data_IF_727904486634
#
_entry.id   IF_727904486634
#
_cell.length_a   1.000
_cell.length_b   1.000
_cell.length_c   1.000
_cell.angle_alpha   90.00
_cell.angle_beta   90.00
_cell.angle_gamma   90.00
#
_symmetry.space_group_name_H-M   'P 1'
#
loop_
_entity.id
_entity.type
_entity.pdbx_description
1 polymer ?
#
# COMPACT_ATOMS: atom_id res chain seq x y z
N UNK A 1 24.13 -7.21 13.00
CA UNK A 1 23.34 -5.64 12.86
C UNK A 1 22.99 -5.06 11.67
N UNK A 2 22.02 -5.56 10.66
CA UNK A 2 21.76 -5.46 9.67
C UNK A 2 21.88 -3.87 8.59
N UNK A 3 21.30 -2.78 10.18
CA UNK A 3 20.58 -1.50 9.05
C UNK A 3 22.00 -0.73 9.52
N UNK A 4 23.04 -1.48 9.33
CA UNK A 4 24.39 -0.82 9.04
C UNK A 4 25.15 -0.69 7.57
N UNK A 5 24.67 -1.69 7.24
CA UNK A 5 24.64 -2.08 5.42
C UNK A 5 24.13 -1.41 4.68
N UNK A 6 25.03 -0.26 3.64
CA UNK A 6 24.33 0.83 2.81
C UNK A 6 23.60 -0.20 1.60
N UNK A 7 22.20 0.05 1.74
CA UNK A 7 21.14 -0.32 0.47
C UNK A 7 21.59 0.35 -0.82
N UNK A 8 21.97 -0.42 -1.72
CA UNK A 8 22.76 0.33 -2.97
C UNK A 8 20.96 -0.02 -4.25
N UNK A 9 20.55 1.13 -4.04
CA UNK A 9 19.34 1.53 -5.32
C UNK A 9 20.01 1.67 -6.57
N UNK A 10 19.88 1.30 -7.65
CA UNK A 10 20.18 0.94 -9.02
C UNK A 10 18.68 1.73 -9.59
N UNK A 11 18.84 2.59 -10.60
CA UNK A 11 17.80 2.85 -11.67
C UNK A 11 17.86 1.91 -12.95
N UNK A 12 19.06 1.66 -12.90
CA UNK A 12 19.52 1.06 -14.31
C UNK A 12 20.42 -0.32 -14.17
N UNK A 13 20.26 -1.71 -14.52
CA UNK A 13 21.25 -2.60 -14.44
C UNK A 13 22.73 -2.11 -15.05
N UNK A 14 23.84 -2.24 -14.50
CA UNK A 14 25.16 -2.06 -14.89
C UNK A 14 25.33 -2.89 -16.61
N UNK A 15 26.01 -1.68 -17.37
CA UNK A 15 25.99 -2.24 -18.35
C UNK A 15 27.70 -2.90 -18.66
N UNK A 16 26.97 -4.32 -18.40
CA UNK A 16 29.01 -4.81 -18.81
C UNK A 16 29.46 -4.83 -20.41
N UNK A 17 30.82 -4.83 -20.18
CA UNK A 17 31.40 -4.07 -21.40
C UNK A 17 31.13 -4.49 -22.97
N UNK A 18 30.84 -3.67 -23.84
CA UNK A 18 30.96 -4.25 -25.56
C UNK A 18 31.44 -5.38 -26.01
N UNK A 19 30.50 -6.46 -25.91
CA UNK A 19 31.00 -7.67 -25.98
C UNK A 19 30.26 -9.00 -25.65
N UNK A 20 29.86 -8.92 -24.12
CA UNK A 20 28.78 -9.62 -23.57
C UNK A 20 27.51 -9.80 -23.71
N UNK A 21 26.59 -10.44 -23.57
CA UNK A 21 25.27 -10.58 -24.08
C UNK A 21 25.03 -10.41 -23.16
N UNK A 22 23.85 -8.84 -23.49
CA UNK A 22 22.91 -8.14 -22.23
C UNK A 22 22.49 -8.92 -20.67
N UNK A 23 22.96 -8.92 -19.76
CA UNK A 23 22.13 -8.84 -18.83
C UNK A 23 20.98 -9.60 -18.27
N UNK A 24 20.18 -10.50 -19.06
CA UNK A 24 18.82 -10.86 -18.70
C UNK A 24 18.15 -11.41 -17.28
N UNK A 25 16.71 -10.37 -17.44
CA UNK A 25 16.52 -10.87 -15.68
C UNK A 25 16.12 -11.95 -15.75
N UNK A 26 16.05 -12.92 -14.75
CA UNK A 26 15.93 -14.03 -14.82
C UNK A 26 14.25 -13.82 -14.06
N UNK A 27 13.01 -13.61 -14.83
CA UNK A 27 11.45 -13.91 -14.07
C UNK A 27 11.16 -14.50 -13.28
N UNK A 28 10.63 -14.44 -11.92
CA UNK A 28 10.07 -15.63 -11.11
C UNK A 28 8.97 -15.48 -10.40
N UNK A 29 8.27 -16.05 -10.00
CA UNK A 29 6.94 -15.85 -9.21
C UNK A 29 7.68 -16.03 -7.54
N UNK A 30 7.02 -15.61 -6.64
CA UNK A 30 7.17 -15.16 -5.46
C UNK A 30 5.58 -15.29 -4.48
N UNK A 31 5.55 -16.41 -3.55
CA UNK A 31 4.10 -16.24 -2.88
C UNK A 31 3.93 -14.75 -2.36
N UNK A 32 2.84 -14.72 -1.95
CA UNK A 32 2.45 -13.62 -1.22
C UNK A 32 3.11 -13.63 0.32
N UNK A 33 3.16 -12.48 1.06
CA UNK A 33 3.68 -13.13 2.52
C UNK A 33 4.47 -14.24 2.56
N UNK A 34 5.93 -13.90 1.98
CA UNK A 34 6.99 -14.94 1.93
C UNK A 34 7.46 -13.98 3.33
N UNK A 35 8.12 -14.97 3.82
CA UNK A 35 8.98 -15.05 5.33
C UNK A 35 10.89 -14.77 4.70
N UNK A 36 11.40 -14.08 5.52
CA UNK A 36 13.11 -14.51 5.78
C UNK A 36 13.08 -15.56 4.87
N UNK A 37 12.62 -16.77 5.43
CA UNK A 37 13.22 -18.17 5.19
C UNK A 37 12.79 -18.12 3.37
N UNK A 38 11.69 -18.26 3.22
CA UNK A 38 10.95 -18.65 2.10
C UNK A 38 11.72 -17.89 1.12
N UNK A 39 12.44 -16.73 1.31
CA UNK A 39 13.36 -15.65 0.39
C UNK A 39 14.49 -16.65 0.41
N UNK A 40 15.61 -17.01 1.74
CA UNK A 40 16.36 -17.23 1.14
C UNK A 40 16.14 -18.90 0.28
N UNK A 41 15.62 -19.70 1.00
CA UNK A 41 15.08 -21.21 0.45
C UNK A 41 14.86 -20.82 -1.25
N UNK A 42 14.40 -19.95 -1.67
CA UNK A 42 13.41 -20.00 -2.94
C UNK A 42 14.32 -18.90 -3.85
N UNK A 43 14.86 -17.73 -3.87
CA UNK A 43 15.19 -16.94 -4.17
C UNK A 43 16.89 -16.76 -4.44
N UNK A 44 17.79 -17.13 -3.02
CA UNK A 44 19.23 -16.81 -2.81
C UNK A 44 19.64 -16.99 -3.68
N UNK A 45 19.47 -19.03 -4.18
CA UNK A 45 20.41 -19.61 -4.93
C UNK A 45 20.01 -19.11 -6.70
N UNK A 46 18.55 -18.85 -6.49
CA UNK A 46 18.72 -18.07 -8.31
C UNK A 46 19.21 -16.99 -8.68
N UNK A 47 19.48 -15.87 -7.55
CA UNK A 47 19.92 -14.61 -7.59
C UNK A 47 21.56 -15.34 -7.63
N UNK A 48 22.39 -16.09 -6.89
CA UNK A 48 23.33 -16.07 -7.37
C UNK A 48 23.91 -17.16 -8.04
N UNK A 49 23.00 -17.62 -8.98
CA UNK A 49 23.47 -18.56 -10.63
C UNK A 49 22.86 -17.13 -11.33
N UNK A 50 22.19 -16.11 -11.27
CA UNK A 50 21.09 -15.46 -12.55
C UNK A 50 21.84 -14.41 -12.63
N UNK A 51 22.39 -13.67 -11.27
CA UNK A 51 22.79 -12.66 -11.28
C UNK A 51 21.97 -11.41 -11.14
N UNK A 52 20.52 -11.50 -11.95
CA UNK A 52 19.80 -10.61 -12.24
C UNK A 52 18.37 -11.36 -11.79
N UNK A 53 17.26 -10.84 -11.12
CA UNK A 53 16.07 -11.52 -10.81
C UNK A 53 15.11 -10.55 -10.32
N UNK A 54 13.92 -10.56 -12.07
CA UNK A 54 12.58 -10.24 -11.74
C UNK A 54 11.94 -11.10 -11.24
N UNK A 55 11.42 -10.28 -10.23
CA UNK A 55 10.56 -10.95 -9.45
C UNK A 55 8.69 -10.75 -10.12
N UNK A 56 7.97 -11.32 -10.58
CA UNK A 56 6.95 -11.31 -11.09
C UNK A 56 5.20 -10.64 -10.54
N UNK A 57 4.63 -9.88 -10.61
CA UNK A 57 3.59 -9.38 -9.83
C UNK A 57 4.05 -8.42 -8.27
N UNK A 58 4.01 -6.87 -7.97
CA UNK A 58 4.22 -6.47 -6.92
C UNK A 58 3.48 -6.64 -5.81
N UNK A 59 2.74 -7.54 -5.84
CA UNK A 59 1.61 -7.56 -5.04
C UNK A 59 2.39 -8.37 -3.44
N UNK A 60 2.19 -7.53 -2.41
CA UNK A 60 2.25 -7.98 -0.74
C UNK A 60 3.31 -9.23 -0.64
N UNK A 61 4.59 -9.42 -2.04
CA UNK A 61 5.06 -10.40 -1.35
C UNK A 61 6.08 -10.62 0.06
N UNK A 62 6.59 -9.65 0.79
CA UNK A 62 7.12 -9.90 1.94
C UNK A 62 6.63 -9.80 3.09
N UNK A 63 6.05 -10.56 3.86
CA UNK A 63 5.35 -11.17 5.13
C UNK A 63 5.46 -9.65 5.95
N UNK A 64 4.25 -9.50 6.69
CA UNK A 64 3.72 -8.56 7.72
C UNK A 64 4.20 -8.60 8.78
N UNK A 65 4.59 -9.87 9.76
CA UNK A 65 5.43 -10.37 10.33
C UNK A 65 6.81 -10.52 10.20
N UNK A 66 7.63 -10.00 10.87
CA UNK A 66 9.31 -10.23 10.55
C UNK A 66 9.69 -9.60 11.50
N UNK A 67 11.09 -10.13 11.94
CA UNK A 67 12.05 -9.54 12.31
C UNK A 67 12.24 -8.52 12.41
N UNK A 68 12.09 -7.22 13.73
CA UNK A 68 12.37 -6.39 13.77
C UNK A 68 13.43 -5.34 13.00
N UNK A 69 14.35 -6.12 12.95
CA UNK A 69 15.90 -5.80 12.07
C UNK A 69 15.12 -6.12 10.61
N UNK A 70 14.29 -6.97 10.46
CA UNK A 70 13.92 -7.11 8.57
C UNK A 70 13.07 -5.83 8.43
N UNK A 71 12.01 -5.36 9.27
CA UNK A 71 11.63 -4.42 9.17
C UNK A 71 11.51 -2.99 9.38
N UNK A 72 12.86 -3.04 9.89
CA UNK A 72 13.56 -1.46 9.62
C UNK A 72 14.13 -1.44 8.41
N UNK A 73 15.15 -2.69 8.00
CA UNK A 73 15.34 -2.78 6.67
C UNK A 73 14.17 -2.21 5.43
N UNK A 74 13.29 -3.01 5.66
CA UNK A 74 12.16 -2.67 4.92
C UNK A 74 11.56 -1.60 4.47
N UNK A 75 11.56 -0.59 6.03
CA UNK A 75 11.00 0.55 5.93
C UNK A 75 12.38 1.94 5.51
N UNK A 76 13.50 1.28 5.35
CA UNK A 76 14.91 2.14 5.05
C UNK A 76 14.85 2.31 3.60
N UNK A 77 14.87 1.04 3.01
CA UNK A 77 14.72 1.22 1.89
C UNK A 77 13.64 1.33 0.99
N UNK A 78 12.35 1.21 1.56
CA UNK A 78 11.38 1.77 0.67
C UNK A 78 11.07 3.58 0.98
N UNK A 79 11.83 3.69 1.92
CA UNK A 79 12.20 5.23 2.16
C UNK A 79 12.92 5.70 1.51
N UNK A 80 14.12 5.38 0.75
CA UNK A 80 15.23 5.59 -0.30
C UNK A 80 14.64 5.00 -1.21
N UNK A 81 13.68 4.08 -1.75
CA UNK A 81 13.72 3.51 -2.95
C UNK A 81 12.53 4.60 -3.50
N UNK A 82 11.68 5.04 -2.34
CA UNK A 82 9.77 5.67 -2.89
C UNK A 82 10.17 6.91 -2.74
N UNK A 83 10.76 7.41 -3.51
CA UNK A 83 11.05 9.20 -3.52
C UNK A 83 10.04 9.45 -4.75
N UNK A 84 9.52 10.78 -4.16
CA UNK A 84 8.83 11.68 -5.19
C UNK A 84 9.90 12.13 -6.36
N UNK A 85 9.13 12.75 -7.44
CA UNK A 85 9.77 13.01 -8.68
C UNK A 85 10.09 14.74 -8.14
N UNK A 86 11.30 15.43 -8.33
CA UNK A 86 11.79 16.60 -8.28
C UNK A 86 10.83 17.65 -8.63
N UNK A 87 9.89 17.74 -9.44
CA UNK A 87 8.66 18.90 -9.26
C UNK A 87 7.90 18.18 -8.37
N UNK A 88 7.01 17.19 -7.97
CA UNK A 88 6.39 16.79 -7.06
C UNK A 88 6.61 17.59 -5.69
N UNK A 89 8.47 17.20 -5.24
CA UNK A 89 9.13 17.96 -4.10
C UNK A 89 9.11 19.06 -4.65
N UNK A 90 9.16 19.85 -5.14
CA UNK A 90 9.16 21.31 -5.23
C UNK A 90 8.40 21.70 -5.11
N UNK A 91 6.74 21.66 -5.64
CA UNK A 91 5.68 21.63 -5.54
C UNK A 91 5.14 21.78 -4.04
N UNK A 92 5.88 20.69 -2.99
CA UNK A 92 5.27 20.64 -1.42
C UNK A 92 6.03 21.16 -0.82
N UNK A 93 7.60 21.65 -1.36
CA UNK A 93 8.09 22.14 -0.52
C UNK A 93 8.00 23.92 -0.60
N UNK A 94 7.45 24.21 -1.73
CA UNK A 94 6.65 25.50 -1.74
C UNK A 94 5.38 26.09 -1.20
N UNK A 95 4.41 24.85 -1.39
CA UNK A 95 3.55 24.59 -0.44
C UNK A 95 3.34 24.98 1.02
N UNK A 96 4.49 24.20 1.67
CA UNK A 96 4.99 24.23 3.05
C UNK A 96 5.64 25.28 3.34
N UNK A 97 6.75 26.12 2.54
CA UNK A 97 6.99 27.50 2.76
C UNK A 97 6.14 28.60 3.00
N UNK A 98 5.04 28.69 1.80
CA UNK A 98 3.98 29.35 1.99
C UNK A 98 2.57 29.46 3.24
N UNK A 99 2.86 28.15 3.35
CA UNK A 99 2.47 28.23 5.33
C UNK A 99 3.04 28.28 6.12
N UNK A 100 4.05 27.97 6.16
CA UNK A 100 5.06 28.76 7.61
C UNK A 100 5.06 30.14 7.50
N UNK A 101 5.16 31.06 6.16
CA UNK A 101 5.19 32.39 6.20
C UNK A 101 4.33 32.76 7.03
N UNK A 102 2.38 32.21 7.12
CA UNK A 102 1.67 32.68 7.45
C UNK A 102 1.85 33.07 9.35
N UNK A 103 2.69 32.53 9.40
CA UNK A 103 3.72 32.43 10.99
C UNK A 103 2.39 32.11 12.12
N UNK A 104 1.53 31.13 11.83
CA UNK A 104 0.91 30.39 12.57
C UNK A 104 1.05 28.87 12.38
N UNK A 105 0.78 28.39 13.77
CA UNK A 105 1.23 26.39 13.78
C UNK A 105 0.23 26.18 12.74
N UNK A 106 -0.03 25.18 12.04
CA UNK A 106 -0.78 24.10 11.20
C UNK A 106 -0.63 22.93 11.38
N UNK A 107 -1.92 22.17 11.20
CA UNK A 107 -1.74 21.11 11.65
C UNK A 107 -2.08 20.18 10.49
N UNK A 108 -1.84 19.48 9.96
CA UNK A 108 -2.15 18.09 8.52
C UNK A 108 -2.73 17.68 9.05
N UNK A 109 -4.29 16.82 8.47
CA UNK A 109 -4.88 15.91 8.43
C UNK A 109 -4.95 15.25 7.41
N UNK A 110 -4.43 13.46 7.46
CA UNK A 110 -5.01 13.10 6.28
C UNK A 110 -6.06 12.27 6.52
N UNK A 111 -7.51 12.90 5.73
CA UNK A 111 -8.37 11.95 6.04
C UNK A 111 -8.82 11.18 5.16
N UNK A 112 -8.96 9.89 5.19
CA UNK A 112 -9.47 8.30 4.45
C UNK A 112 -10.51 7.99 4.15
N UNK A 113 -11.56 8.30 4.12
CA UNK A 113 -13.14 7.55 3.97
C UNK A 113 -13.60 6.56 3.01
N UNK A 114 -13.01 6.37 1.96
CA UNK A 114 -13.10 5.47 1.57
C UNK A 114 -13.86 3.69 2.50
N UNK A 115 -14.94 3.45 1.65
CA UNK A 115 -15.80 2.67 2.30
C UNK A 115 -14.98 1.53 2.56
N UNK A 116 -14.03 0.82 2.10
CA UNK A 116 -13.33 -0.25 2.19
C UNK A 116 -12.29 0.08 3.62
N UNK A 117 -11.91 1.77 4.05
CA UNK A 117 -11.23 1.88 5.06
C UNK A 117 -12.25 1.89 6.28
N UNK A 118 -13.37 2.62 6.25
CA UNK A 118 -14.73 2.18 6.95
C UNK A 118 -15.09 0.67 7.53
N UNK A 119 -15.20 0.37 6.30
CA UNK A 119 -15.22 -1.52 6.42
C UNK A 119 -13.95 -1.96 7.78
N UNK A 120 -12.92 -1.14 7.05
CA UNK A 120 -11.79 -2.21 8.07
C UNK A 120 -11.31 -1.95 9.30
N UNK A 121 -12.07 -0.85 9.83
CA UNK A 121 -11.93 0.08 11.08
C UNK A 121 -12.65 -0.80 11.77
N UNK A 122 -14.14 -1.12 11.65
CA UNK A 122 -14.69 -1.52 12.56
C UNK A 122 -15.71 -0.56 14.02
N UNK A 123 -15.70 0.62 13.50
CA UNK A 123 -16.11 1.61 14.11
C UNK A 123 -17.42 1.64 13.74
N UNK A 124 -18.22 2.61 14.47
CA UNK A 124 -19.67 2.67 14.01
C UNK A 124 -19.57 4.37 13.27
N UNK A 125 -20.05 4.86 12.29
CA UNK A 125 -19.81 5.85 11.94
C UNK A 125 -21.13 7.18 11.89
N UNK A 126 -22.10 6.21 12.64
CA UNK A 126 -23.39 7.37 12.94
C UNK A 126 -24.61 7.51 11.52
N UNK A 127 -24.13 6.63 10.22
CA UNK A 127 -24.80 6.16 8.99
C UNK A 127 -26.08 5.21 9.46
N UNK A 128 -26.47 4.65 10.56
CA UNK A 128 -27.16 4.00 11.05
C UNK A 128 -27.07 2.55 10.57
N UNK A 129 -28.50 1.50 10.79
CA UNK A 129 -28.21 0.26 10.09
C UNK A 129 -27.88 -0.18 9.18
N UNK A 130 -28.17 0.97 8.05
CA UNK A 130 -28.20 0.98 6.50
C UNK A 130 -26.61 0.79 6.19
N UNK A 131 -26.23 1.88 6.72
CA UNK A 131 -24.27 1.71 6.46
C UNK A 131 -23.65 0.42 7.50
N UNK A 132 -24.39 0.38 8.32
CA UNK A 132 -23.80 -0.68 8.91
C UNK A 132 -23.89 -2.22 8.49
N UNK A 133 -24.42 -2.45 7.59
CA UNK A 133 -24.71 -3.62 6.81
C UNK A 133 -24.00 -3.45 5.40
N UNK A 134 -24.09 -2.47 4.92
CA UNK A 134 -23.08 -1.91 3.99
C UNK A 134 -21.94 -2.44 4.36
N UNK A 135 -21.17 -1.85 5.18
CA UNK A 135 -19.65 -1.88 5.68
C UNK A 135 -19.33 -3.37 5.98
N UNK A 136 -20.92 -4.08 7.01
CA UNK A 136 -20.80 -5.81 7.20
C UNK A 136 -19.95 -6.24 6.01
N UNK A 137 -21.09 -5.85 4.75
CA UNK A 137 -20.70 -6.69 3.60
C UNK A 137 -19.03 -6.70 3.00
N UNK A 138 -19.07 -5.58 3.13
CA UNK A 138 -17.45 -4.68 2.23
C UNK A 138 -16.37 -5.69 3.31
N UNK A 139 -16.39 -5.18 4.80
CA UNK A 139 -15.34 -6.19 5.39
C UNK A 139 -15.60 -7.60 5.46
N UNK A 140 -16.89 -8.43 5.12
CA UNK A 140 -16.79 -9.58 4.94
C UNK A 140 -16.01 -9.99 3.55
N UNK A 141 -16.42 -9.55 3.02
CA UNK A 141 -15.64 -9.50 1.47
C UNK A 141 -13.84 -9.04 1.67
N UNK A 142 -13.28 -7.90 2.12
CA UNK A 142 -12.43 -8.08 2.53
C UNK A 142 -11.79 -9.00 3.20
N UNK A 143 -12.17 -9.73 4.14
CA UNK A 143 -11.45 -10.57 4.71
C UNK A 143 -11.18 -12.18 4.48
N UNK A 144 -12.35 -12.35 3.46
CA UNK A 144 -12.17 -13.23 2.54
C UNK A 144 -13.16 -14.27 3.32
N UNK A 145 -14.03 -13.92 4.40
CA UNK A 145 -14.75 -14.83 5.10
C UNK A 145 -15.79 -15.73 4.17
N UNK A 146 -16.13 -14.75 3.47
CA UNK A 146 -16.95 -15.43 2.40
C UNK A 146 -16.62 -16.71 1.15
N UNK A 147 -15.33 -16.77 1.45
CA UNK A 147 -14.46 -17.37 0.29
C UNK A 147 -14.22 -19.05 0.49
N UNK A 148 -14.52 -19.26 1.65
CA UNK A 148 -14.70 -20.48 2.24
C UNK A 148 -16.08 -21.36 2.58
N UNK A 149 -17.45 -21.01 2.34
CA UNK A 149 -18.31 -21.69 2.24
C UNK A 149 -18.60 -22.93 1.18
N UNK A 150 -17.84 -23.13 -0.26
CA UNK A 150 -17.64 -23.72 -1.20
C UNK A 150 -16.68 -24.52 -1.30
N UNK A 151 -16.33 -25.57 -0.20
CA UNK A 151 -15.84 -26.67 -0.30
C UNK A 151 -16.34 -27.81 -1.13
N UNK A 152 -14.96 -27.83 -2.10
CA UNK A 152 -15.09 -29.18 -2.20
C UNK A 152 -15.70 -30.17 -3.71
N UNK A 153 -15.42 -29.40 -5.04
CA UNK A 153 -15.01 -30.00 -6.55
C UNK A 153 -14.17 -29.44 -7.37
N UNK A 154 -13.47 -30.47 -8.17
CA UNK A 154 -12.91 -30.41 -9.11
C UNK A 154 -12.38 -28.64 -9.79
N UNK A 155 -10.39 -28.89 -10.05
CA UNK A 155 -9.76 -28.11 -11.12
C UNK A 155 -10.19 -29.13 -11.87
N UNK A 156 -9.71 -28.60 -13.49
CA UNK A 156 -9.32 -27.44 -13.93
C UNK A 156 -9.25 -26.51 -15.15
N UNK A 157 -8.94 -25.22 -14.81
CA UNK A 157 -8.48 -24.31 -15.63
C UNK A 157 -8.08 -22.56 -15.45
N UNK A 158 -7.67 -22.35 -15.45
CA UNK A 158 -7.81 -20.61 -14.91
C UNK A 158 -8.50 -19.91 -14.89
N UNK A 159 -8.72 -19.14 -13.93
CA UNK A 159 -9.87 -18.17 -13.59
C UNK A 159 -9.00 -16.78 -12.93
N UNK A 160 -8.93 -15.79 -13.23
CA UNK A 160 -8.26 -14.53 -13.67
C UNK A 160 -8.42 -14.24 -11.67
N UNK A 161 -6.85 -13.24 -12.68
CA UNK A 161 -6.64 -12.22 -11.34
C UNK A 161 -8.35 -11.81 -10.66
N UNK A 162 -8.27 -11.74 -9.70
CA UNK A 162 -9.40 -10.65 -9.32
C UNK A 162 -8.64 -9.41 -9.06
N UNK A 163 -8.90 -8.77 -10.33
CA UNK A 163 -9.01 -7.27 -10.32
C UNK A 163 -10.52 -7.48 -9.62
N UNK A 164 -10.77 -6.63 -8.48
CA UNK A 164 -11.83 -6.53 -7.78
C UNK A 164 -12.43 -5.40 -8.80
N UNK A 165 -13.65 -5.97 -9.22
CA UNK A 165 -14.23 -5.45 -10.06
C UNK A 165 -14.60 -4.30 -10.17
N UNK A 166 -14.44 -3.35 -10.53
CA UNK A 166 -14.75 -1.65 -9.78
C UNK A 166 -16.34 -1.87 -9.34
N UNK A 167 -16.25 -1.45 -7.99
CA UNK A 167 -17.72 -1.02 -7.33
C UNK A 167 -18.62 -0.36 -8.53
N UNK A 168 -20.03 -0.93 -9.10
CA UNK A 168 -20.60 -0.17 -10.07
C UNK A 168 -20.09 1.41 -9.30
N UNK A 169 -19.75 1.57 -11.06
CA UNK A 169 -19.22 3.21 -10.85
C UNK A 169 -20.69 4.05 -10.84
N UNK A 170 -20.92 4.67 -9.68
CA UNK A 170 -22.43 4.80 -9.22
C UNK A 170 -22.95 4.40 -7.33
N UNK A 171 -21.74 4.17 -7.14
CA UNK A 171 -21.84 3.63 -5.88
C UNK A 171 -21.49 5.34 -4.44
N UNK A 172 -21.36 5.99 -4.85
CA UNK A 172 -20.74 6.93 -3.68
C UNK A 172 -21.42 6.79 -3.01
N UNK A 173 -20.98 6.49 -1.92
CA UNK A 173 -22.13 6.67 -0.10
C UNK A 173 -21.63 8.23 -0.15
N UNK A 174 -22.95 8.87 -0.91
CA UNK A 174 -23.17 10.25 0.24
C UNK A 174 -22.86 9.71 1.74
N UNK A 175 -21.56 10.50 2.33
CA UNK A 175 -21.66 9.87 3.93
C UNK A 175 -22.96 10.88 4.50
N UNK A 176 -23.56 10.01 4.90
CA UNK A 176 -25.04 10.49 5.75
C UNK A 176 -24.35 12.04 6.07
N UNK A 177 -25.14 12.83 5.91
CA UNK A 177 -24.77 14.42 6.59
C UNK A 177 -24.89 13.80 8.20
N UNK A 178 -24.02 13.40 8.36
CA UNK A 178 -24.15 13.15 10.27
C UNK A 178 -23.77 14.39 10.94
N UNK A 179 -24.46 14.86 11.50
CA UNK A 179 -24.30 16.43 11.68
C UNK A 179 -23.20 16.29 12.95
N UNK A 180 -22.53 15.30 13.32
CA UNK A 180 -21.50 14.93 14.53
C UNK A 180 -19.71 15.12 13.15
N UNK A 181 -19.98 14.97 12.10
CA UNK A 181 -19.10 14.65 11.18
C UNK A 181 -18.99 15.98 10.34
N UNK A 182 -19.90 16.68 10.16
CA UNK A 182 -19.99 18.14 9.91
C UNK A 182 -19.82 19.05 11.42
N UNK A 183 -20.15 18.51 12.11
CA UNK A 183 -20.02 19.39 13.86
C UNK A 183 -18.06 19.24 13.64
N UNK A 184 -17.62 18.28 13.99
CA UNK A 184 -16.12 18.05 13.40
C UNK A 184 -15.44 18.88 12.96
N UNK A 185 -15.70 18.66 11.53
CA UNK A 185 -15.05 19.96 10.88
C UNK A 185 -15.21 21.37 10.63
N UNK A 186 -16.47 21.62 11.10
CA UNK A 186 -17.33 23.08 11.43
C UNK A 186 -16.39 23.14 12.95
N UNK A 187 -16.01 22.61 13.76
CA UNK A 187 -15.04 23.07 14.84
C UNK A 187 -13.87 23.25 14.40
N UNK A 188 -13.20 22.08 13.71
CA UNK A 188 -11.92 22.46 13.22
C UNK A 188 -11.94 23.75 12.32
N UNK A 189 -12.52 24.14 11.51
CA UNK A 189 -13.28 25.09 10.69
C UNK A 189 -13.54 26.56 11.76
N UNK A 190 -14.13 26.49 12.55
CA UNK A 190 -14.19 27.67 13.47
C UNK A 190 -12.76 28.16 14.73
N UNK A 191 -12.64 26.89 14.91
CA UNK A 191 -10.76 27.25 15.46
C UNK A 191 -9.92 27.60 14.41
N UNK A 192 -10.14 27.83 13.18
CA UNK A 192 -9.18 27.88 11.78
C UNK A 192 -7.68 26.82 11.91
N UNK A 193 -8.14 25.88 12.11
CA UNK A 193 -6.83 24.54 11.91
C UNK A 193 -7.34 23.86 10.57
N UNK A 194 -8.38 24.32 9.68
CA UNK A 194 -8.36 23.17 8.59
C UNK A 194 -7.98 25.03 7.45
N UNK A 195 -6.97 24.25 6.42
CA UNK A 195 -7.03 24.72 5.01
C UNK A 195 -7.19 23.36 4.12
N UNK A 196 -8.33 23.87 3.49
CA UNK A 196 -8.72 23.08 2.33
C UNK A 196 -7.47 22.79 1.05
#
# INVERSE_FOLDING_TARGET
MLIGLPVKIIKQLPSINKGRKALSAYNMRVPRKCNERCYINRILHVLVKKHVVQLNKFDYRLANRLDTEYQKLRCKVNYQALRFTDPIQEMGEKLVKRMRMRKKPYIALHLRFEPDMLAFSGCDYGGGEKEQKELSTIRRICTGIDADVDSFSTKPKGHPTAFVAALPKGLGMKLGKSQKTNQFLESLIVEGEVIL
#
